data_IF_916177635272
#
_entry.id   IF_916177635272
#
_cell.length_a   1.000
_cell.length_b   1.000
_cell.length_c   1.000
_cell.angle_alpha   90.00
_cell.angle_beta   90.00
_cell.angle_gamma   90.00
#
_symmetry.space_group_name_H-M   'P 1'
#
loop_
_entity.id
_entity.type
_entity.pdbx_description
1 polymer ?
#
# COMPACT_ATOMS: atom_id res chain seq x y z
N UNK A 1 9.60 -21.62 -24.42
CA UNK A 1 10.03 -23.22 -24.76
C UNK A 1 11.46 -22.83 -25.42
N UNK A 2 12.39 -24.23 -24.87
CA UNK A 2 13.51 -24.51 -25.07
C UNK A 2 13.60 -25.21 -27.00
N UNK A 3 14.55 -25.16 -27.74
CA UNK A 3 14.61 -26.05 -28.51
C UNK A 3 15.06 -27.63 -28.61
N UNK A 4 15.37 -27.81 -27.35
CA UNK A 4 15.28 -29.36 -26.79
C UNK A 4 13.95 -29.50 -26.77
N UNK A 5 12.96 -29.24 -26.17
CA UNK A 5 11.39 -29.44 -26.10
C UNK A 5 11.01 -30.04 -27.36
N UNK A 6 11.16 -28.85 -28.03
CA UNK A 6 10.56 -29.08 -29.88
C UNK A 6 10.84 -30.36 -30.46
N UNK A 7 11.94 -30.26 -29.99
CA UNK A 7 13.16 -31.68 -30.53
C UNK A 7 11.80 -32.83 -30.34
N UNK A 8 11.92 -33.06 -28.79
CA UNK A 8 11.61 -34.10 -28.43
C UNK A 8 10.00 -34.48 -28.46
N UNK A 9 8.97 -33.28 -28.50
CA UNK A 9 7.79 -33.59 -29.00
C UNK A 9 7.94 -33.83 -30.93
N UNK A 10 8.28 -33.40 -31.60
CA UNK A 10 8.63 -33.57 -33.03
C UNK A 10 8.84 -35.19 -33.13
N UNK A 11 10.09 -35.12 -32.39
CA UNK A 11 10.60 -36.81 -32.30
C UNK A 11 9.10 -38.13 -31.71
N UNK A 12 8.34 -37.39 -30.98
CA UNK A 12 7.35 -38.01 -30.32
C UNK A 12 5.70 -37.90 -30.85
N UNK A 13 5.44 -37.28 -31.67
CA UNK A 13 4.44 -37.52 -32.61
C UNK A 13 4.20 -37.66 -33.83
N UNK A 14 5.56 -36.95 -35.11
CA UNK A 14 5.81 -37.17 -35.77
C UNK A 14 6.76 -38.55 -36.22
N UNK A 15 7.68 -38.73 -35.63
CA UNK A 15 8.81 -39.32 -35.91
C UNK A 15 8.35 -41.05 -35.65
N UNK A 16 7.11 -41.90 -36.06
CA UNK A 16 6.83 -43.17 -35.22
C UNK A 16 7.19 -44.21 -36.40
N UNK A 17 8.27 -44.01 -37.54
CA UNK A 17 8.63 -45.07 -38.12
C UNK A 17 10.04 -45.42 -38.07
N UNK A 18 10.42 -46.27 -38.59
CA UNK A 18 11.74 -46.87 -38.29
C UNK A 18 13.45 -46.06 -38.53
N UNK A 19 12.62 -44.86 -39.54
CA UNK A 19 13.25 -43.56 -40.53
C UNK A 19 13.76 -42.97 -39.51
N UNK A 20 12.88 -42.51 -38.27
CA UNK A 20 13.34 -41.99 -37.40
C UNK A 20 13.92 -42.43 -36.23
N UNK A 21 14.16 -43.71 -36.09
CA UNK A 21 15.08 -44.79 -35.30
C UNK A 21 16.70 -44.37 -35.98
N UNK A 22 16.89 -44.12 -36.91
CA UNK A 22 18.09 -44.11 -37.78
C UNK A 22 18.45 -42.60 -37.50
N UNK A 23 17.88 -41.72 -37.42
CA UNK A 23 18.28 -40.22 -37.39
C UNK A 23 18.53 -40.39 -35.67
N UNK A 24 17.76 -40.81 -34.62
CA UNK A 24 18.05 -40.79 -33.87
C UNK A 24 19.43 -41.52 -32.67
N UNK A 25 19.62 -43.10 -33.63
CA UNK A 25 21.08 -43.28 -33.28
C UNK A 25 21.84 -42.77 -33.93
N UNK A 26 21.91 -41.87 -35.23
CA UNK A 26 23.09 -40.81 -35.94
C UNK A 26 23.68 -39.78 -34.76
N UNK A 27 22.19 -39.38 -33.76
CA UNK A 27 22.02 -38.41 -32.83
C UNK A 27 22.78 -38.39 -31.78
N UNK A 28 22.97 -39.51 -31.12
CA UNK A 28 22.84 -39.93 -29.55
C UNK A 28 24.28 -39.26 -29.51
N UNK A 29 25.35 -39.54 -30.64
CA UNK A 29 26.37 -38.85 -30.24
C UNK A 29 27.05 -37.32 -30.57
N UNK A 30 26.14 -36.52 -30.58
CA UNK A 30 26.06 -35.74 -31.65
C UNK A 30 25.69 -33.73 -30.57
N UNK A 31 24.36 -34.44 -29.70
CA UNK A 31 23.82 -33.17 -28.87
C UNK A 31 24.21 -32.98 -27.68
N UNK A 32 25.54 -32.18 -27.96
CA UNK A 32 26.09 -31.61 -27.27
C UNK A 32 26.65 -30.01 -27.30
N UNK A 33 26.29 -29.81 -28.82
CA UNK A 33 26.98 -28.24 -29.07
C UNK A 33 26.23 -27.51 -29.95
N UNK A 34 24.93 -27.54 -30.47
CA UNK A 34 23.65 -26.12 -30.77
C UNK A 34 22.29 -26.50 -30.89
N UNK A 35 21.35 -26.30 -29.50
CA UNK A 35 20.36 -26.97 -30.25
C UNK A 35 19.37 -26.44 -31.00
N UNK A 36 19.38 -24.89 -31.45
CA UNK A 36 18.94 -24.40 -32.49
C UNK A 36 19.71 -24.45 -33.67
N UNK A 37 20.88 -24.88 -34.20
CA UNK A 37 20.84 -25.59 -35.18
C UNK A 37 20.52 -26.88 -35.71
N UNK A 38 20.19 -27.31 -34.55
CA UNK A 38 19.51 -29.00 -34.71
C UNK A 38 18.40 -29.07 -35.05
N UNK A 39 17.34 -27.98 -34.43
CA UNK A 39 16.02 -27.37 -35.02
C UNK A 39 15.47 -27.35 -36.21
N UNK A 40 16.35 -26.73 -36.68
CA UNK A 40 16.65 -26.05 -37.89
C UNK A 40 16.51 -27.77 -39.08
N UNK A 41 17.59 -28.28 -38.73
CA UNK A 41 18.18 -29.94 -39.24
C UNK A 41 16.83 -30.90 -39.52
N UNK A 42 15.96 -30.74 -38.27
CA UNK A 42 14.74 -31.30 -38.30
C UNK A 42 13.66 -30.65 -38.97
N UNK A 43 13.53 -29.02 -38.88
CA UNK A 43 12.27 -28.95 -39.53
C UNK A 43 12.49 -29.23 -41.34
N UNK A 44 14.04 -29.29 -41.88
CA UNK A 44 14.28 -29.34 -43.25
C UNK A 44 14.27 -30.45 -43.66
N UNK A 45 14.36 -31.77 -42.66
CA UNK A 45 14.81 -33.38 -42.84
C UNK A 45 12.99 -33.72 -42.79
N UNK A 46 12.15 -33.00 -41.69
CA UNK A 46 10.68 -33.48 -41.74
C UNK A 46 9.95 -32.84 -42.74
N UNK A 47 10.28 -31.46 -43.91
CA UNK A 47 9.46 -30.73 -44.54
C UNK A 47 8.08 -29.94 -43.02
N UNK A 48 8.82 -29.47 -42.58
CA UNK A 48 7.62 -29.10 -41.41
C UNK A 48 7.22 -27.68 -42.10
N UNK A 49 6.42 -27.52 -42.65
CA UNK A 49 6.31 -25.69 -43.04
C UNK A 49 5.51 -24.49 -42.04
N UNK A 50 6.07 -23.63 -42.08
CA UNK A 50 6.35 -22.76 -41.08
C UNK A 50 4.52 -22.41 -40.04
N UNK A 51 3.56 -22.70 -40.93
CA UNK A 51 2.49 -23.06 -40.20
C UNK A 51 1.90 -24.01 -39.13
N UNK A 52 2.34 -25.38 -40.03
CA UNK A 52 2.73 -26.43 -39.18
C UNK A 52 3.63 -26.60 -37.69
N UNK A 53 4.74 -25.58 -38.10
CA UNK A 53 5.17 -25.73 -36.99
C UNK A 53 4.94 -24.29 -36.00
N UNK A 54 3.69 -23.44 -36.19
CA UNK A 54 3.60 -22.69 -34.93
C UNK A 54 2.20 -23.69 -34.57
N UNK A 55 1.45 -24.77 -35.62
CA UNK A 55 0.60 -25.36 -34.58
C UNK A 55 1.02 -25.95 -33.76
N UNK A 56 2.22 -26.53 -34.01
CA UNK A 56 2.65 -27.40 -32.95
C UNK A 56 3.26 -26.62 -31.87
N UNK A 57 4.12 -25.92 -32.20
CA UNK A 57 4.51 -25.10 -30.81
C UNK A 57 2.85 -24.59 -29.91
N UNK A 58 1.78 -24.46 -30.66
CA UNK A 58 1.00 -24.03 -30.04
C UNK A 58 -0.12 -25.10 -29.07
N UNK A 59 -0.01 -26.31 -29.86
CA UNK A 59 -0.12 -27.84 -29.55
C UNK A 59 0.82 -28.14 -28.15
N UNK A 60 1.83 -28.04 -28.17
CA UNK A 60 2.80 -27.84 -27.08
C UNK A 60 2.47 -27.31 -26.24
N UNK A 61 2.08 -26.34 -26.15
CA UNK A 61 2.26 -24.66 -25.46
C UNK A 61 0.67 -25.56 -24.20
N UNK A 62 -0.13 -25.70 -25.15
CA UNK A 62 -1.82 -26.22 -24.94
C UNK A 62 -2.18 -27.53 -23.85
N UNK A 63 -0.86 -28.41 -24.11
CA UNK A 63 -0.56 -30.08 -23.22
C UNK A 63 0.40 -29.96 -22.60
N UNK A 64 1.17 -28.47 -21.68
CA UNK A 64 1.93 -28.51 -21.29
C UNK A 64 1.28 -27.38 -20.37
N UNK A 65 1.22 -28.03 -18.40
CA UNK A 65 1.15 -27.26 -17.62
C UNK A 65 1.86 -26.11 -17.65
N UNK A 66 1.27 -25.21 -17.57
CA UNK A 66 1.35 -23.39 -17.19
C UNK A 66 2.89 -23.48 -16.02
N UNK A 67 3.98 -23.12 -16.49
CA UNK A 67 5.06 -23.05 -15.22
C UNK A 67 4.34 -22.06 -14.47
N UNK A 68 4.63 -22.85 -12.82
CA UNK A 68 3.93 -22.59 -11.84
C UNK A 68 4.17 -20.75 -11.37
N UNK A 69 4.95 -20.23 -11.74
CA UNK A 69 5.10 -18.87 -11.65
C UNK A 69 4.05 -18.33 -12.44
N UNK A 70 3.82 -18.75 -13.73
CA UNK A 70 2.75 -18.43 -14.61
C UNK A 70 1.23 -18.29 -14.39
N UNK A 71 1.04 -19.71 -13.26
CA UNK A 71 0.15 -20.46 -12.93
C UNK A 71 0.02 -19.45 -11.60
N UNK A 72 0.54 -19.06 -11.11
CA UNK A 72 0.22 -17.75 -10.07
C UNK A 72 -0.11 -16.50 -9.88
N UNK A 73 0.83 -16.12 -11.04
CA UNK A 73 0.24 -14.63 -12.12
C UNK A 73 -1.33 -15.03 -12.72
N UNK A 74 -1.46 -15.93 -13.24
CA UNK A 74 -2.76 -16.23 -13.25
C UNK A 74 -4.31 -16.43 -12.03
N UNK A 75 -3.60 -17.23 -10.90
CA UNK A 75 -4.04 -16.98 -9.80
C UNK A 75 -4.76 -15.68 -9.00
N UNK A 76 -3.52 -14.72 -9.45
CA UNK A 76 -3.60 -13.98 -8.54
C UNK A 76 -4.44 -12.36 -9.78
N UNK A 77 -4.27 -12.62 -10.84
CA UNK A 77 -4.95 -12.11 -12.09
C UNK A 77 -6.65 -12.45 -11.86
N UNK A 78 -6.76 -13.71 -11.61
CA UNK A 78 -8.19 -14.22 -11.77
C UNK A 78 -8.58 -13.38 -9.94
N UNK A 79 -7.80 -13.95 -9.26
CA UNK A 79 -8.41 -13.00 -7.62
C UNK A 79 -9.03 -11.53 -8.51
N UNK A 80 -8.13 -10.75 -8.90
CA UNK A 80 -8.48 -9.04 -9.38
C UNK A 80 -9.73 -9.33 -10.38
N UNK A 81 -9.58 -9.61 -11.51
CA UNK A 81 -10.43 -9.98 -12.32
C UNK A 81 -12.36 -10.24 -11.90
N UNK A 82 -12.34 -10.91 -10.35
CA UNK A 82 -13.52 -11.30 -9.51
C UNK A 82 -13.75 -10.59 -8.81
N UNK A 83 -13.17 -9.37 -8.81
CA UNK A 83 -13.58 -8.15 -8.00
C UNK A 83 -12.59 -8.01 -6.19
N UNK A 84 -11.91 -9.29 -6.48
CA UNK A 84 -11.34 -9.38 -4.53
C UNK A 84 -10.36 -8.28 -4.78
N UNK A 85 -10.37 -7.57 -4.03
CA UNK A 85 -9.36 -5.82 -3.47
C UNK A 85 -8.69 -6.20 -2.31
N UNK A 86 -7.42 -6.43 -2.90
CA UNK A 86 -5.66 -5.99 -1.74
C UNK A 86 -5.51 -4.48 -1.94
N UNK A 87 -4.73 -4.12 -0.55
CA UNK A 87 -4.18 -2.96 -0.20
C UNK A 87 -2.60 -2.74 -0.90
N UNK A 88 -2.28 -4.17 -0.86
CA UNK A 88 -1.10 -4.55 -1.16
C UNK A 88 -0.38 -5.95 -1.38
N UNK A 89 0.72 -6.01 -1.80
CA UNK A 89 1.35 -7.53 -1.89
C UNK A 89 1.31 -8.40 -0.28
N UNK A 90 1.70 -7.72 0.54
CA UNK A 90 1.51 -8.20 1.62
C UNK A 90 0.17 -9.22 2.56
N UNK A 91 -1.08 -7.90 1.84
CA UNK A 91 -2.95 -8.09 2.38
C UNK A 91 -2.79 -9.34 1.53
N UNK A 92 -2.75 -9.51 -0.03
CA UNK A 92 -2.55 -10.59 -0.70
C UNK A 92 -1.79 -11.73 -0.17
N UNK A 93 -1.08 -11.70 -0.05
CA UNK A 93 -0.38 -13.26 0.95
C UNK A 93 -1.14 -13.38 2.02
N UNK A 94 -1.04 -12.70 3.17
CA UNK A 94 -1.82 -12.76 4.11
C UNK A 94 -3.24 -13.67 3.98
N UNK A 95 -3.92 -13.19 2.89
CA UNK A 95 -5.25 -13.77 2.48
C UNK A 95 -5.09 -15.60 1.42
N UNK A 96 -3.84 -15.52 0.65
CA UNK A 96 -3.50 -16.86 0.17
C UNK A 96 -2.38 -17.71 0.74
N UNK A 97 -2.21 -16.99 2.11
CA UNK A 97 -1.41 -17.76 3.10
C UNK A 97 -1.51 -17.19 4.31
N UNK A 98 -2.43 -18.06 5.13
CA UNK A 98 -3.44 -17.27 6.14
C UNK A 98 -2.10 -17.87 7.84
N UNK A 99 -1.58 -18.32 7.85
CA UNK A 99 -0.41 -18.78 8.73
C UNK A 99 0.55 -17.88 8.77
N UNK A 100 0.51 -17.26 10.04
CA UNK A 100 1.10 -15.93 10.54
C UNK A 100 2.59 -16.46 10.95
N UNK A 101 2.86 -18.31 11.19
CA UNK A 101 4.15 -18.61 11.95
C UNK A 101 5.06 -18.76 10.30
N UNK A 102 5.71 -17.84 9.53
CA UNK A 102 6.57 -17.83 9.01
C UNK A 102 8.20 -18.31 9.05
N UNK A 103 8.30 -18.81 10.29
CA UNK A 103 9.68 -19.50 10.72
C UNK A 103 10.27 -20.75 9.22
N UNK A 104 9.33 -21.56 8.75
CA UNK A 104 9.45 -22.15 8.10
C UNK A 104 9.53 -21.38 6.37
N UNK A 105 8.80 -20.51 6.46
CA UNK A 105 8.55 -19.97 5.16
C UNK A 105 9.42 -19.01 4.55
N UNK A 106 10.08 -18.25 5.93
CA UNK A 106 10.94 -16.98 5.63
C UNK A 106 11.78 -16.48 4.80
N UNK A 107 12.45 -17.49 4.00
CA UNK A 107 13.39 -17.45 3.04
C UNK A 107 12.72 -17.38 1.77
N UNK A 108 11.62 -18.07 1.70
CA UNK A 108 10.75 -18.18 0.52
C UNK A 108 9.73 -16.57 0.46
N UNK A 109 9.77 -16.35 1.43
CA UNK A 109 8.90 -15.31 1.84
C UNK A 109 9.43 -14.12 1.28
N UNK A 110 10.73 -13.58 1.95
CA UNK A 110 11.46 -12.39 1.51
C UNK A 110 11.96 -12.40 -0.43
N UNK A 111 12.43 -13.76 -0.59
CA UNK A 111 12.69 -13.95 -2.12
C UNK A 111 11.27 -13.90 -3.23
N UNK A 112 10.30 -14.20 -2.58
CA UNK A 112 8.89 -14.27 -3.07
C UNK A 112 8.78 -12.33 -3.82
N UNK A 113 9.28 -11.96 -1.82
CA UNK A 113 8.55 -10.26 -1.66
C UNK A 113 9.54 -9.44 -2.73
N UNK A 114 10.59 -9.87 -2.88
CA UNK A 114 11.75 -9.08 -3.20
C UNK A 114 12.35 -9.13 -5.04
N UNK A 115 12.55 -10.25 -5.58
CA UNK A 115 13.00 -11.15 -6.53
C UNK A 115 11.97 -10.88 -8.22
N UNK A 116 10.56 -11.15 -8.05
CA UNK A 116 9.51 -11.62 -8.90
C UNK A 116 10.54 -12.23 -10.46
N UNK A 117 11.27 -13.40 -9.99
CA UNK A 117 11.55 -13.81 -11.17
C UNK A 117 12.22 -15.04 -10.77
N UNK A 118 10.99 -16.26 -11.17
CA UNK A 118 11.45 -17.33 -11.74
C UNK A 118 11.59 -18.59 -11.11
N UNK A 119 10.37 -19.41 -10.31
CA UNK A 119 10.96 -20.29 -9.56
C UNK A 119 10.21 -20.23 -8.48
N UNK A 120 8.87 -20.23 -7.66
CA UNK A 120 8.73 -20.76 -6.53
C UNK A 120 9.40 -22.49 -6.29
N UNK A 121 10.40 -22.60 -6.23
CA UNK A 121 10.87 -23.73 -5.83
C UNK A 121 10.82 -24.55 -4.64
N UNK A 122 9.87 -24.29 -3.49
CA UNK A 122 9.62 -24.63 -2.31
C UNK A 122 8.15 -25.15 -2.92
N UNK A 123 7.90 -26.27 -2.38
CA UNK A 123 6.70 -27.16 -1.90
C UNK A 123 5.33 -25.89 -1.27
N UNK A 124 5.94 -25.53 -0.44
CA UNK A 124 5.36 -25.10 1.22
C UNK A 124 4.53 -23.44 0.82
N UNK A 125 5.64 -22.96 0.11
CA UNK A 125 4.33 -21.79 -0.26
C UNK A 125 3.22 -22.47 -1.34
N UNK A 126 3.61 -23.43 -2.11
CA UNK A 126 2.62 -23.64 -3.00
C UNK A 126 1.09 -24.70 -2.48
N UNK A 127 1.85 -25.47 -1.77
CA UNK A 127 0.96 -26.28 -0.17
C UNK A 127 0.05 -25.02 0.02
N UNK A 128 0.68 -24.18 0.76
CA UNK A 128 -0.54 -23.24 1.65
C UNK A 128 -1.65 -22.24 0.95
N UNK A 129 -1.37 -22.24 -0.77
CA UNK A 129 -1.96 -21.23 -1.42
C UNK A 129 -2.90 -22.31 -1.88
N UNK A 130 -2.16 -23.79 -2.18
CA UNK A 130 -3.38 -25.14 -2.65
C UNK A 130 -4.69 -25.24 -1.24
N UNK A 131 -4.05 -24.80 0.18
CA UNK A 131 -4.88 -25.26 1.08
C UNK A 131 -5.57 -23.79 1.36
N UNK A 132 -5.34 -22.80 1.36
CA UNK A 132 -6.24 -21.67 0.86
C UNK A 132 -7.42 -21.61 -0.16
N UNK A 133 -7.15 -21.44 -1.32
CA UNK A 133 -7.75 -21.49 -2.13
C UNK A 133 -8.59 -23.19 -2.63
N UNK A 134 -8.50 -23.86 -1.56
CA UNK A 134 -8.32 -25.29 -1.52
C UNK A 134 -8.94 -25.99 -3.62
N UNK A 135 -7.59 -26.15 -3.06
CA UNK A 135 -7.22 -26.71 -4.96
C UNK A 135 -7.02 -28.27 -4.22
N UNK A 136 -7.11 -28.94 -5.15
CA UNK A 136 -5.90 -30.49 -5.66
C UNK A 136 -4.88 -30.26 -6.25
N UNK A 137 -3.96 -31.31 -5.50
CA UNK A 137 -2.60 -31.16 -5.66
C UNK A 137 -2.09 -31.39 -7.17
N UNK A 138 -3.19 -32.21 -8.03
CA UNK A 138 -2.60 -32.38 -9.49
C UNK A 138 -2.82 -30.98 -9.92
N UNK A 139 -3.67 -30.16 -9.50
CA UNK A 139 -3.34 -28.99 -10.63
C UNK A 139 -2.67 -28.20 -10.71
N UNK A 140 -1.44 -28.39 -10.18
CA UNK A 140 0.03 -27.42 -10.16
C UNK A 140 0.69 -28.05 -11.84
N UNK A 141 0.20 -29.48 -11.75
CA UNK A 141 0.48 -30.22 -13.03
C UNK A 141 -0.19 -30.79 -14.28
N UNK A 142 -1.26 -30.26 -13.88
CA UNK A 142 -2.36 -30.34 -14.98
C UNK A 142 -2.01 -29.66 -16.17
N UNK A 143 -2.30 -29.98 -17.36
CA UNK A 143 -2.19 -29.10 -18.56
C UNK A 143 -3.07 -27.83 -18.34
N UNK A 144 -2.38 -26.89 -19.18
CA UNK A 144 -2.52 -25.28 -18.77
C UNK A 144 -4.05 -24.82 -19.41
N UNK A 145 -4.91 -25.91 -20.31
CA UNK A 145 -6.12 -25.74 -20.41
C UNK A 145 -7.10 -26.46 -18.99
N UNK A 146 -6.91 -27.44 -19.02
CA UNK A 146 -7.39 -27.84 -17.56
C UNK A 146 -7.62 -26.62 -16.18
N UNK A 147 -6.21 -26.31 -16.28
CA UNK A 147 -5.46 -24.91 -15.19
C UNK A 147 -6.47 -23.32 -14.86
N UNK A 148 -6.75 -23.52 -16.22
CA UNK A 148 -7.51 -22.37 -16.86
C UNK A 148 -9.08 -22.13 -16.30
N UNK A 149 -9.33 -23.44 -17.01
CA UNK A 149 -10.72 -24.24 -16.69
C UNK A 149 -11.02 -24.26 -15.37
N UNK A 150 -10.45 -24.60 -14.57
CA UNK A 150 -10.88 -25.15 -12.83
C UNK A 150 -10.32 -23.99 -11.80
N UNK A 151 -9.74 -23.08 -12.09
CA UNK A 151 -9.11 -22.17 -11.05
C UNK A 151 -10.08 -20.72 -10.97
N UNK A 152 -10.77 -20.13 -12.08
CA UNK A 152 -11.69 -19.22 -11.76
C UNK A 152 -12.45 -19.40 -11.32
N UNK A 153 -13.51 -21.22 -11.17
CA UNK A 153 -14.21 -21.41 -10.20
C UNK A 153 -14.18 -21.68 -8.87
N UNK A 154 -12.70 -21.74 -8.84
CA UNK A 154 -12.38 -22.04 -7.16
C UNK A 154 -12.30 -20.56 -6.73
N UNK A 155 -11.49 -19.71 -7.31
CA UNK A 155 -11.35 -18.31 -6.68
C UNK A 155 -13.13 -17.57 -7.02
N UNK A 156 -14.38 -17.87 -7.42
CA UNK A 156 -15.43 -17.43 -7.45
C UNK A 156 -16.05 -17.69 -5.47
N UNK A 157 -15.46 -19.03 -5.55
CA UNK A 157 -16.14 -19.95 -4.54
C UNK A 157 -15.43 -19.25 -2.89
N UNK A 158 -14.27 -18.89 -3.36
CA UNK A 158 -13.38 -18.90 -2.75
C UNK A 158 -13.59 -17.31 -2.02
N UNK A 159 -13.78 -16.61 -2.95
CA UNK A 159 -14.56 -14.83 -2.10
C UNK A 159 -15.65 -15.00 -2.30
N UNK A 160 -16.67 -15.33 -2.53
CA UNK A 160 -18.29 -15.88 -1.81
C UNK A 160 -17.93 -16.49 -0.24
N UNK A 161 -17.32 -16.82 0.03
CA UNK A 161 -17.16 -17.69 1.35
C UNK A 161 -16.28 -16.50 2.55
N UNK A 162 -15.54 -15.51 1.48
CA UNK A 162 -14.66 -14.07 2.14
C UNK A 162 -15.63 -13.17 2.61
N UNK A 163 -16.13 -12.81 1.62
CA UNK A 163 -16.89 -11.62 1.62
C UNK A 163 -18.77 -11.52 2.51
N UNK A 164 -18.79 -12.58 2.40
CA UNK A 164 -20.48 -13.35 3.84
C UNK A 164 -19.09 -13.03 5.50
N UNK A 165 -18.11 -13.52 5.61
CA UNK A 165 -17.61 -13.15 7.00
C UNK A 165 -17.13 -11.30 6.92
N UNK A 166 -17.00 -10.65 5.99
CA UNK A 166 -16.91 -9.39 5.42
C UNK A 166 -18.53 -8.43 6.00
N UNK A 167 -19.42 -8.45 6.05
CA UNK A 167 -20.67 -8.15 5.66
C UNK A 167 -21.12 -8.03 6.97
N UNK A 168 -20.48 -9.48 8.22
CA UNK A 168 -21.19 -9.87 9.15
C UNK A 168 -20.49 -8.77 10.16
N UNK A 169 -19.10 -7.79 9.50
CA UNK A 169 -18.53 -6.95 10.33
C UNK A 169 -19.07 -5.43 10.33
N UNK A 170 -19.37 -5.33 8.97
CA UNK A 170 -19.43 -4.07 8.32
C UNK A 170 -21.02 -3.55 9.11
N UNK A 171 -22.21 -4.65 9.49
CA UNK A 171 -23.33 -4.10 10.14
C UNK A 171 -23.05 -3.49 11.49
N UNK A 172 -22.08 -3.80 12.35
CA UNK A 172 -22.53 -3.26 13.62
C UNK A 172 -21.54 -1.99 14.12
N UNK A 173 -20.57 -1.24 13.28
CA UNK A 173 -19.64 -0.48 12.98
C UNK A 173 -20.04 1.46 12.84
N UNK A 174 -21.67 1.23 13.06
CA UNK A 174 -22.49 2.74 12.93
C UNK A 174 -22.40 3.19 14.30
N UNK A 175 -21.76 3.02 15.49
CA UNK A 175 -21.67 4.04 16.41
C UNK A 175 -20.36 4.14 16.81
N UNK A 176 -20.41 5.82 17.26
CA UNK A 176 -18.82 6.29 17.33
C UNK A 176 -17.56 6.18 15.91
N UNK A 177 -16.63 7.30 16.43
CA UNK A 177 -15.59 6.98 15.47
C UNK A 177 -14.38 6.79 16.77
N UNK A 178 -14.55 5.13 16.95
CA UNK A 178 -13.71 4.80 17.96
C UNK A 178 -12.31 4.61 17.17
N UNK A 179 -11.14 4.90 18.11
CA UNK A 179 -10.15 5.13 16.79
C UNK A 179 -9.48 3.42 16.98
N UNK A 180 -9.51 3.12 15.52
CA UNK A 180 -8.92 1.50 15.61
C UNK A 180 -7.31 1.56 15.58
N UNK A 181 -7.46 0.75 16.96
CA UNK A 181 -6.01 0.58 17.51
C UNK A 181 -5.33 -0.71 17.14
N UNK A 182 -5.88 -1.36 15.98
CA UNK A 182 -5.66 -2.69 15.44
C UNK A 182 -3.77 -3.09 14.97
N UNK A 183 -3.51 -1.81 15.21
CA UNK A 183 -1.99 -1.53 13.70
C UNK A 183 -1.13 -1.55 14.98
N UNK A 184 -1.46 -2.04 16.91
CA UNK A 184 -0.73 -2.15 17.33
C UNK A 184 -0.44 -3.71 17.84
N UNK A 185 0.47 -4.38 16.97
CA UNK A 185 0.56 -5.57 17.15
C UNK A 185 2.13 -5.76 17.05
N UNK A 186 2.35 -6.77 17.97
CA UNK A 186 2.94 -6.84 18.82
C UNK A 186 4.33 -7.75 17.72
N UNK A 187 5.58 -7.74 17.89
CA UNK A 187 6.95 -8.34 17.26
C UNK A 187 7.10 -9.47 17.50
N UNK A 188 6.48 -10.19 19.16
CA UNK A 188 6.62 -11.09 19.36
C UNK A 188 5.39 -11.68 19.43
N UNK A 189 5.07 -12.99 19.51
CA UNK A 189 3.96 -13.42 19.67
C UNK A 189 3.24 -14.57 20.85
N UNK A 190 4.41 -14.98 21.33
CA UNK A 190 4.28 -15.53 22.58
C UNK A 190 3.92 -14.74 24.03
N UNK A 191 3.00 -14.75 24.51
CA UNK A 191 2.55 -14.30 25.99
C UNK A 191 2.76 -15.73 27.03
N UNK A 192 2.76 -15.51 27.73
CA UNK A 192 2.75 -16.81 28.87
C UNK A 192 1.57 -16.93 29.10
N UNK A 193 1.48 -18.14 30.16
CA UNK A 193 0.16 -18.78 30.24
C UNK A 193 -1.11 -17.81 31.24
N UNK A 194 -0.61 -17.19 31.75
CA UNK A 194 -0.91 -15.99 32.67
C UNK A 194 -1.42 -14.67 31.78
N UNK A 195 -0.36 -14.14 31.26
CA UNK A 195 -0.33 -12.98 30.30
C UNK A 195 -1.94 -13.17 29.04
N UNK A 196 -1.32 -14.84 28.61
CA UNK A 196 -2.91 -15.41 27.97
C UNK A 196 -4.26 -15.41 28.77
N UNK A 197 -4.33 -15.92 30.10
CA UNK A 197 -5.53 -15.76 30.78
C UNK A 197 -6.22 -14.28 31.30
N UNK A 198 -5.45 -13.65 31.38
CA UNK A 198 -5.53 -11.77 31.55
C UNK A 198 -6.48 -11.53 31.08
N UNK A 199 -5.75 -11.53 29.42
CA UNK A 199 -6.02 -10.74 28.81
C UNK A 199 -7.65 -11.55 27.70
N UNK A 200 -7.53 -12.67 27.85
CA UNK A 200 -9.29 -13.65 27.72
C UNK A 200 -10.03 -12.56 28.84
N UNK A 201 -10.00 -12.66 30.07
CA UNK A 201 -10.65 -12.06 30.90
C UNK A 201 -11.07 -10.40 30.69
N UNK A 202 -9.93 -9.77 30.26
CA UNK A 202 -10.22 -8.16 30.02
C UNK A 202 -11.45 -8.35 28.84
N UNK A 203 -11.48 -8.99 27.96
CA UNK A 203 -12.01 -8.96 26.64
C UNK A 203 -13.55 -9.12 27.24
N UNK A 204 -14.17 -10.40 27.90
CA UNK A 204 -15.15 -10.78 28.04
C UNK A 204 -16.13 -10.24 29.42
N UNK A 205 -15.18 -9.16 29.94
CA UNK A 205 -15.54 -8.74 31.61
C UNK A 205 -16.09 -7.03 30.83
N UNK A 206 -17.17 -6.96 31.74
CA UNK A 206 -18.04 -5.66 31.67
C UNK A 206 -16.82 -4.43 32.36
N UNK A 207 -16.87 -2.83 31.94
CA UNK A 207 -16.67 -1.98 32.80
C UNK A 207 -16.02 -2.23 34.33
N UNK A 208 -16.79 -2.17 34.92
CA UNK A 208 -16.70 -2.16 36.27
C UNK A 208 -16.11 -3.72 36.33
N UNK A 209 -16.45 -4.41 36.14
CA UNK A 209 -15.29 -5.97 36.85
C UNK A 209 -13.82 -5.21 36.35
N UNK A 210 -13.62 -5.25 34.97
CA UNK A 210 -11.99 -4.57 34.60
C UNK A 210 -11.53 -3.48 35.81
N UNK A 211 -11.68 -3.05 36.25
CA UNK A 211 -11.27 -2.52 37.47
C UNK A 211 -10.46 -3.24 38.71
N UNK A 212 -11.74 -4.15 38.95
CA UNK A 212 -11.06 -5.39 40.52
C UNK A 212 -10.25 -6.31 39.40
N UNK A 213 -10.22 -6.64 38.36
CA UNK A 213 -9.33 -7.31 37.37
C UNK A 213 -7.76 -6.53 37.66
N UNK A 214 -7.64 -5.35 36.87
CA UNK A 214 -6.85 -4.45 37.39
C UNK A 214 -5.59 -4.55 38.19
N UNK A 215 -6.65 -4.58 39.48
CA UNK A 215 -6.21 -4.43 40.95
C UNK A 215 -5.27 -5.91 41.43
N UNK A 216 -6.32 -6.83 41.02
CA UNK A 216 -5.60 -8.39 41.01
C UNK A 216 -4.20 -8.92 40.38
N UNK A 217 -4.44 -8.28 39.20
CA UNK A 217 -3.36 -8.82 38.11
C UNK A 217 -2.34 -7.24 38.30
N UNK A 218 -2.37 -7.00 39.20
CA UNK A 218 -1.18 -5.13 38.86
C UNK A 218 0.31 -5.80 38.40
N UNK A 219 0.34 -7.02 39.46
CA UNK A 219 1.87 -7.33 38.86
C UNK A 219 2.43 -7.63 37.57
N UNK A 220 1.63 -7.55 36.80
CA UNK A 220 1.72 -7.80 35.36
C UNK A 220 1.77 -6.53 34.23
N UNK A 221 1.97 -5.41 35.27
CA UNK A 221 1.96 -4.14 34.50
C UNK A 221 3.45 -3.55 35.77
N UNK A 222 4.16 -4.22 35.83
CA UNK A 222 5.49 -4.23 36.74
C UNK A 222 6.87 -4.62 35.50
N UNK A 223 7.69 -4.07 35.65
CA UNK A 223 9.28 -4.09 34.59
C UNK A 223 9.80 -5.43 34.32
N UNK A 224 9.51 -5.98 35.74
CA UNK A 224 9.76 -7.06 35.81
C UNK A 224 8.90 -8.40 35.46
N UNK A 225 7.67 -8.31 35.39
CA UNK A 225 6.78 -9.63 34.86
C UNK A 225 6.16 -8.78 33.40
N UNK A 226 6.17 -8.07 33.23
CA UNK A 226 5.05 -7.48 32.02
C UNK A 226 5.97 -7.62 30.89
N UNK A 227 5.35 -8.49 29.29
CA UNK A 227 6.40 -8.31 28.74
C UNK A 227 5.82 -7.34 27.67
N UNK A 228 6.10 -6.99 26.62
CA UNK A 228 6.43 -5.99 25.65
C UNK A 228 4.98 -6.48 24.44
N UNK A 229 4.74 -7.75 24.38
CA UNK A 229 4.24 -8.36 23.59
C UNK A 229 2.20 -8.36 24.51
N UNK A 230 2.58 -8.62 26.14
CA UNK A 230 1.67 -8.19 26.70
C UNK A 230 0.98 -6.65 26.73
N UNK A 231 1.72 -6.01 26.92
CA UNK A 231 1.34 -4.87 27.14
C UNK A 231 1.16 -4.28 25.77
N UNK A 232 1.42 -4.54 24.76
CA UNK A 232 0.73 -3.73 23.56
C UNK A 232 -0.70 -4.49 23.29
N UNK A 233 -1.10 -5.69 23.81
CA UNK A 233 -2.35 -6.12 23.06
C UNK A 233 -3.42 -5.72 24.05
N UNK A 234 -2.90 -5.28 25.34
CA UNK A 234 -3.85 -4.66 26.60
C UNK A 234 -4.18 -3.27 26.08
N UNK A 235 -3.31 -2.69 25.25
CA UNK A 235 -3.80 -1.46 25.23
C UNK A 235 -5.25 -1.04 24.31
N UNK A 236 -5.07 -1.66 23.14
CA UNK A 236 -6.72 -1.42 22.36
C UNK A 236 -8.32 -1.97 23.59
N UNK A 237 -7.57 -2.94 24.54
CA UNK A 237 -8.50 -3.42 25.58
C UNK A 237 -9.42 -2.11 25.78
N UNK A 238 -8.34 -2.27 26.76
CA UNK A 238 -8.73 -0.56 27.69
C UNK A 238 -8.75 0.48 27.50
N UNK A 239 -8.10 0.80 26.08
CA UNK A 239 -9.00 2.22 25.46
C UNK A 239 -10.25 2.01 24.93
N UNK A 240 -10.57 1.02 24.47
CA UNK A 240 -12.11 1.00 24.11
C UNK A 240 -12.61 1.11 25.43
N UNK A 241 -12.39 0.33 26.47
CA UNK A 241 -13.24 0.84 27.51
C UNK A 241 -12.91 1.81 28.54
N UNK A 242 -11.90 2.65 27.96
CA UNK A 242 -12.22 4.00 29.08
C UNK A 242 -11.45 3.95 29.91
N UNK A 243 -9.92 3.05 29.81
CA UNK A 243 -9.25 3.00 31.03
C UNK A 243 -7.90 4.17 30.70
N UNK A 244 -7.77 5.12 29.94
CA UNK A 244 -6.78 6.14 29.81
C UNK A 244 -5.86 6.37 31.24
N UNK A 245 -6.10 6.64 32.15
CA UNK A 245 -5.52 6.60 33.41
C UNK A 245 -4.71 5.81 33.48
N UNK A 246 -5.39 4.71 33.73
CA UNK A 246 -4.48 3.01 33.44
C UNK A 246 -3.64 2.80 32.80
N UNK A 247 -3.83 3.17 31.05
CA UNK A 247 -3.46 3.15 30.01
C UNK A 247 -1.58 3.84 30.22
N UNK A 248 -2.02 5.26 30.69
CA UNK A 248 -0.96 6.66 30.84
C UNK A 248 0.03 6.22 31.98
N UNK A 249 -0.66 5.90 33.35
CA UNK A 249 0.29 5.74 34.47
C UNK A 249 1.16 3.96 34.92
N UNK A 250 0.54 2.92 34.30
CA UNK A 250 1.08 1.93 34.65
C UNK A 250 1.51 1.18 33.01
N UNK A 251 0.89 1.08 31.58
CA UNK A 251 0.96 0.79 30.50
C UNK A 251 2.09 1.03 30.36
N UNK A 252 2.03 2.35 29.36
CA UNK A 252 2.66 3.55 28.53
C UNK A 252 4.21 3.49 29.07
N UNK A 253 4.94 3.94 30.48
CA UNK A 253 5.96 3.66 30.99
C UNK A 253 6.28 2.46 30.73
N UNK A 254 5.95 1.37 30.86
CA UNK A 254 6.66 -0.17 30.70
C UNK A 254 7.24 -0.76 28.91
N UNK A 255 6.31 0.36 28.43
CA UNK A 255 6.87 0.22 26.65
C UNK A 255 8.51 0.89 26.36
N UNK A 256 8.80 -0.32 25.91
CA UNK A 256 9.82 0.16 25.27
C UNK A 256 10.02 0.94 24.57
N UNK A 257 10.78 2.29 24.50
CA UNK A 257 10.95 3.11 23.32
C UNK A 257 10.57 3.53 22.38
N UNK A 258 11.12 2.46 21.12
CA UNK A 258 10.64 2.16 20.32
C UNK A 258 8.82 1.93 20.15
N UNK A 259 8.37 1.10 21.14
CA UNK A 259 7.04 0.74 20.86
C UNK A 259 5.78 1.90 21.47
N UNK A 260 6.39 2.89 22.39
CA UNK A 260 6.34 3.89 22.71
C UNK A 260 6.30 5.19 21.27
N UNK A 261 7.15 5.07 20.85
CA UNK A 261 7.16 6.19 19.32
C UNK A 261 6.19 5.47 18.41
N UNK A 262 6.03 4.27 18.43
CA UNK A 262 5.36 4.16 17.29
C UNK A 262 4.09 3.91 17.62
N UNK A 263 3.34 3.76 19.10
CA UNK A 263 2.31 4.52 19.13
C UNK A 263 1.66 5.66 19.22
N UNK A 264 3.00 6.38 19.76
CA UNK A 264 2.45 8.42 19.61
C UNK A 264 2.10 8.56 17.68
N UNK A 265 3.25 8.25 17.10
CA UNK A 265 2.71 8.60 15.86
C UNK A 265 1.80 8.22 14.91
N UNK A 266 1.27 6.78 15.50
CA UNK A 266 0.17 6.19 15.19
C UNK A 266 -1.69 6.92 15.94
N UNK A 267 -1.19 7.34 17.34
CA UNK A 267 -2.02 8.38 17.85
C UNK A 267 -2.25 9.75 17.07
N UNK A 268 -0.90 10.47 16.90
CA UNK A 268 -1.00 11.21 15.81
C UNK A 268 -1.42 11.16 14.67
N UNK A 269 -1.40 10.42 13.83
CA UNK A 269 -1.95 10.13 12.48
C UNK A 269 -3.27 10.01 12.39
N UNK A 270 -3.64 9.14 13.78
CA UNK A 270 -5.27 8.78 13.78
C UNK A 270 -6.16 10.26 14.38
N UNK A 271 -5.40 10.99 14.88
CA UNK A 271 -5.98 12.64 15.20
C UNK A 271 -6.03 13.63 14.41
N UNK A 272 -4.85 13.14 13.21
CA UNK A 272 -4.97 14.45 12.64
C UNK A 272 -6.25 14.04 11.27
N UNK A 273 -6.68 12.60 11.42
CA UNK A 273 -7.50 12.07 10.36
C UNK A 273 -9.03 12.05 11.45
N UNK A 274 -9.18 12.49 12.60
CA UNK A 274 -10.50 12.64 12.70
C UNK A 274 -11.01 13.91 13.45
N UNK A 275 -12.46 14.34 12.22
CA UNK A 275 -13.20 15.84 12.55
C UNK A 275 -13.23 15.73 13.94
N UNK A 276 -12.99 16.94 14.51
CA UNK A 276 -12.88 17.55 16.35
C UNK A 276 -13.80 17.71 16.32
N UNK A 277 -14.62 16.59 17.60
CA UNK A 277 -16.03 16.94 18.20
C UNK A 277 -14.82 16.40 19.66
N UNK A 278 -15.42 17.40 20.61
CA UNK A 278 -14.73 17.73 22.21
C UNK A 278 -14.36 16.51 22.65
N UNK A 279 -15.19 15.30 23.14
CA UNK A 279 -15.09 15.08 23.60
C UNK A 279 -13.76 13.47 23.29
N UNK A 280 -13.06 12.88 21.88
CA UNK A 280 -12.36 12.39 21.90
C UNK A 280 -11.36 12.90 21.97
N UNK A 281 -11.17 14.31 21.34
CA UNK A 281 -10.19 14.88 21.57
C UNK A 281 -9.05 14.95 22.66
N UNK A 282 -9.85 15.15 23.93
CA UNK A 282 -9.15 15.79 25.05
C UNK A 282 -8.82 14.33 25.74
N UNK A 283 -9.94 13.08 25.38
CA UNK A 283 -8.82 11.93 25.46
C UNK A 283 -7.79 11.21 24.54
N UNK A 284 -8.03 11.40 23.50
CA UNK A 284 -6.37 11.20 22.35
C UNK A 284 -5.24 12.51 22.86
N UNK A 285 -5.55 13.52 23.35
CA UNK A 285 -4.74 14.19 23.65
C UNK A 285 -4.09 13.86 25.03
N UNK A 286 -4.76 13.80 25.90
CA UNK A 286 -4.11 13.23 27.47
C UNK A 286 -3.41 12.07 26.81
N UNK A 287 -3.35 11.01 26.13
CA UNK A 287 -2.45 10.01 25.66
C UNK A 287 -1.87 10.32 24.78
N UNK A 288 -1.42 11.42 24.14
CA UNK A 288 -0.27 11.93 23.27
C UNK A 288 0.71 12.77 24.45
N UNK A 289 0.67 13.63 25.30
CA UNK A 289 0.97 13.98 25.89
C UNK A 289 2.14 13.10 27.22
N UNK A 290 1.31 11.89 26.97
CA UNK A 290 2.26 10.97 28.17
C UNK A 290 3.45 10.32 27.34
N UNK A 291 3.57 10.67 26.00
CA UNK A 291 4.64 9.38 25.21
C UNK A 291 5.70 10.72 24.83
N UNK A 292 6.72 10.43 25.14
CA UNK A 292 7.95 10.85 24.96
C UNK A 292 8.21 11.45 23.09
N UNK A 293 8.85 11.80 22.69
CA UNK A 293 8.93 12.68 21.21
C UNK A 293 10.16 12.01 20.85
N UNK A 294 10.38 11.78 19.67
CA UNK A 294 11.54 11.25 19.39
C UNK A 294 11.90 11.16 17.72
N UNK A 295 10.63 11.05 17.13
CA UNK A 295 11.02 11.08 15.43
C UNK A 295 10.60 12.08 14.85
N UNK A 296 11.80 13.18 14.74
CA UNK A 296 11.29 14.32 14.14
C UNK A 296 10.74 14.54 12.58
N UNK A 297 10.85 14.04 11.91
CA UNK A 297 10.52 13.88 9.96
C UNK A 297 9.20 13.42 10.25
N UNK A 298 8.23 11.77 10.79
CA UNK A 298 7.59 11.90 10.66
C UNK A 298 6.34 12.77 11.44
N UNK A 299 6.67 13.40 12.40
CA UNK A 299 5.94 14.29 13.56
C UNK A 299 5.71 15.63 12.49
N UNK A 300 6.92 15.88 11.67
CA UNK A 300 6.17 16.89 10.80
C UNK A 300 5.40 16.64 9.89
N UNK A 301 5.21 15.64 9.01
CA UNK A 301 4.50 15.01 8.29
C UNK A 301 3.01 14.97 8.96
N UNK A 302 3.09 14.27 10.67
CA UNK A 302 1.65 14.72 11.09
C UNK A 302 1.15 16.04 11.21
N UNK A 303 2.03 16.74 11.59
CA UNK A 303 1.88 18.40 12.29
C UNK A 303 1.36 19.02 10.91
N UNK A 304 2.08 19.06 9.25
CA UNK A 304 1.46 19.16 8.74
C UNK A 304 0.02 18.92 7.47
N UNK A 305 -0.02 17.59 8.10
CA UNK A 305 -1.04 16.92 7.80
C UNK A 305 -2.38 16.97 8.95
N UNK A 306 -2.46 17.27 10.06
CA UNK A 306 -3.27 17.85 10.99
C UNK A 306 -3.70 19.59 10.43
N UNK A 307 -2.93 20.05 10.39
CA UNK A 307 -2.89 21.52 9.92
C UNK A 307 -3.97 21.92 8.24
N UNK A 308 -3.24 20.82 7.48
CA UNK A 308 -3.99 20.34 5.83
C UNK A 308 -5.46 20.19 6.63
N UNK A 309 -6.00 19.22 7.10
CA UNK A 309 -6.97 18.00 7.47
C UNK A 309 -8.36 19.62 8.24
N UNK A 310 -7.32 19.80 9.62
CA UNK A 310 -8.46 21.13 9.43
C UNK A 310 -8.85 22.01 8.80
N UNK A 311 -7.66 22.66 8.25
CA UNK A 311 -7.43 23.94 7.00
C UNK A 311 -9.14 23.29 6.00
N UNK A 312 -8.98 22.28 5.89
CA UNK A 312 -9.89 21.49 4.61
C UNK A 312 -11.51 21.58 5.05
N UNK A 313 -11.27 21.02 6.49
CA UNK A 313 -12.50 20.85 7.22
C UNK A 313 -13.41 22.52 7.46
N UNK A 314 -12.42 23.08 7.51
CA UNK A 314 -13.10 24.72 7.83
C UNK A 314 -13.53 25.20 6.36
N UNK A 315 -12.86 25.34 5.07
CA UNK A 315 -13.34 25.21 4.56
C UNK A 315 -14.67 25.15 3.52
N UNK A 316 -14.49 23.57 3.75
CA UNK A 316 -15.91 22.51 3.39
C UNK A 316 -16.78 23.32 4.15
N UNK A 317 -16.72 23.34 5.53
CA UNK A 317 -17.83 23.53 5.99
C UNK A 317 -17.83 24.44 6.60
N UNK A 318 -17.53 25.53 7.02
CA UNK A 318 -17.69 26.90 7.63
C UNK A 318 -17.31 27.97 6.99
N UNK A 319 -17.08 27.77 5.57
CA UNK A 319 -16.77 29.04 4.84
C UNK A 319 -18.06 29.61 3.98
N UNK A 320 -18.22 30.81 4.01
CA UNK A 320 -19.19 31.34 2.91
C UNK A 320 -19.03 32.12 2.35
N UNK A 321 -18.23 33.33 2.78
CA UNK A 321 -17.56 34.54 2.19
C UNK A 321 -16.03 34.47 1.77
N UNK A 322 -15.47 35.40 1.12
CA UNK A 322 -14.20 35.07 0.95
C UNK A 322 -13.24 36.22 2.48
N UNK A 323 -13.97 37.07 2.94
CA UNK A 323 -12.88 36.98 4.28
C UNK A 323 -12.92 36.24 5.46
N UNK A 324 -14.13 35.32 6.02
CA UNK A 324 -13.63 33.69 6.66
C UNK A 324 -12.87 32.70 5.84
N UNK A 325 -12.76 32.76 4.61
CA UNK A 325 -11.79 32.03 3.60
C UNK A 325 -9.93 32.52 4.05
N UNK A 326 -10.10 33.74 3.83
CA UNK A 326 -8.39 34.74 4.24
C UNK A 326 -8.16 34.93 5.51
N UNK A 327 -9.06 34.47 6.79
CA UNK A 327 -8.70 34.60 8.18
C UNK A 327 -8.13 32.95 8.29
N UNK A 328 -9.09 31.79 7.84
CA UNK A 328 -8.68 30.44 7.65
C UNK A 328 -6.96 30.41 6.97
N UNK A 329 -6.60 30.72 5.89
CA UNK A 329 -5.84 30.65 4.96
C UNK A 329 -4.53 31.53 5.96
N UNK A 330 -4.95 32.45 6.60
CA UNK A 330 -4.08 33.21 7.17
C UNK A 330 -3.27 32.53 8.36
N UNK A 331 -4.51 31.74 9.35
CA UNK A 331 -4.15 30.68 10.38
C UNK A 331 -2.94 29.81 9.72
N UNK A 332 -3.30 29.44 8.85
CA UNK A 332 -2.76 28.04 7.84
C UNK A 332 -1.34 28.27 7.72
N UNK A 333 -1.02 29.52 7.08
CA UNK A 333 0.18 30.04 6.71
C UNK A 333 1.35 30.49 7.84
N UNK A 334 0.60 30.75 8.73
CA UNK A 334 1.29 31.11 9.99
C UNK A 334 1.87 29.62 10.59
N UNK A 335 1.03 28.60 10.90
CA UNK A 335 1.63 27.32 11.23
C UNK A 335 2.67 26.45 10.28
N UNK A 336 2.01 26.59 8.62
CA UNK A 336 2.76 26.27 7.69
C UNK A 336 4.36 27.05 7.72
N UNK A 337 4.70 28.02 7.82
CA UNK A 337 5.73 29.05 8.10
C UNK A 337 6.62 28.53 9.22
N UNK A 338 5.77 28.23 10.21
CA UNK A 338 6.42 27.51 11.82
C UNK A 338 7.32 26.05 11.08
N UNK A 339 6.52 25.08 10.65
CA UNK A 339 7.17 24.25 10.15
C UNK A 339 7.66 23.80 9.07
N UNK A 340 7.80 25.25 8.09
CA UNK A 340 8.64 25.45 7.21
C UNK A 340 10.42 25.29 7.73
N UNK A 341 10.15 26.45 8.60
CA UNK A 341 11.46 27.22 9.49
C UNK A 341 11.98 25.95 10.26
N UNK A 342 11.13 25.61 11.01
CA UNK A 342 12.22 24.21 12.16
C UNK A 342 12.26 23.31 11.79
N UNK A 343 12.56 22.70 9.84
CA UNK A 343 12.99 21.93 9.64
C UNK A 343 12.24 21.57 8.10
N UNK A 344 13.78 22.39 7.13
CA UNK A 344 13.47 21.71 5.62
C UNK A 344 12.68 20.56 4.98
N UNK A 345 11.74 20.30 5.02
CA UNK A 345 11.13 19.13 4.58
C UNK A 345 9.96 19.75 3.53
N UNK A 346 9.90 19.15 2.22
CA UNK A 346 9.10 19.56 0.96
C UNK A 346 7.47 19.28 1.37
N UNK A 347 6.66 18.52 2.13
CA UNK A 347 5.87 18.10 2.71
C UNK A 347 4.67 20.15 3.32
N UNK A 348 5.63 20.32 4.51
CA UNK A 348 4.97 21.77 5.14
C UNK A 348 5.12 23.08 3.85
N UNK A 349 5.93 22.88 2.81
CA UNK A 349 6.56 23.88 2.02
C UNK A 349 5.44 23.87 0.48
N UNK A 350 5.00 22.88 0.48
CA UNK A 350 4.20 23.29 -0.58
C UNK A 350 2.62 23.36 -0.47
N UNK A 351 2.05 22.86 0.87
CA UNK A 351 0.85 22.90 1.75
C UNK A 351 0.94 24.81 1.95
N UNK A 352 2.51 25.25 2.38
CA UNK A 352 2.17 26.67 2.47
C UNK A 352 2.15 27.85 1.24
N UNK A 353 2.39 27.30 0.16
CA UNK A 353 2.87 27.45 -1.24
C UNK A 353 1.20 27.61 -2.37
N UNK A 354 0.53 26.59 -1.89
CA UNK A 354 -1.05 26.23 -1.82
C UNK A 354 -1.71 27.40 -0.85
N UNK A 355 -1.55 27.70 0.13
CA UNK A 355 -2.43 28.72 0.98
C UNK A 355 -1.75 30.26 0.38
N UNK A 356 -0.36 30.45 0.24
CA UNK A 356 0.07 31.55 -0.47
C UNK A 356 -0.79 31.88 -1.84
N UNK A 357 -0.70 30.80 -2.49
CA UNK A 357 -1.40 31.12 -3.73
C UNK A 357 -2.52 31.65 -3.85
N UNK A 358 -3.80 31.11 -3.09
CA UNK A 358 -4.97 31.15 -3.09
C UNK A 358 -5.12 32.74 -2.21
N UNK A 359 -4.40 32.93 -1.26
CA UNK A 359 -4.65 34.42 -0.98
C UNK A 359 -4.14 35.21 -1.64
N UNK A 360 -2.99 34.66 -2.99
CA UNK A 360 -2.84 35.71 -3.47
C UNK A 360 -3.49 36.12 -5.03
N UNK A 361 -4.69 35.05 -5.31
CA UNK A 361 -5.44 34.88 -6.53
C UNK A 361 -6.68 35.71 -5.77
N UNK A 362 -7.00 35.81 -4.09
CA UNK A 362 -8.33 36.48 -3.97
C UNK A 362 -8.07 37.43 -3.05
N UNK A 363 -6.49 37.83 -2.52
CA UNK A 363 -6.39 39.32 -1.91
C UNK A 363 -5.02 39.29 -2.23
N UNK A 364 -4.64 40.21 -3.86
CA UNK A 364 -3.37 40.01 -4.43
C UNK A 364 -2.72 41.50 -3.39
N UNK A 365 -3.47 42.58 -2.58
CA UNK A 365 -3.04 43.59 -2.13
C UNK A 365 -2.66 43.08 -0.46
N UNK A 366 -3.00 41.72 -0.16
CA UNK A 366 -2.66 41.19 1.32
C UNK A 366 -1.27 41.24 1.55
N UNK A 367 -1.21 41.79 3.20
CA UNK A 367 0.59 41.58 3.23
C UNK A 367 0.59 40.30 3.43
N UNK A 368 0.04 38.92 3.33
CA UNK A 368 0.63 37.49 3.45
C UNK A 368 0.77 37.26 2.30
N UNK A 369 -0.05 38.00 0.77
CA UNK A 369 0.35 37.63 -0.59
C UNK A 369 2.05 38.63 -0.97
N UNK A 370 2.26 39.42 -0.30
CA UNK A 370 3.32 40.30 -1.26
C UNK A 370 4.23 40.24 -0.28
N UNK A 371 4.04 39.57 0.97
CA UNK A 371 5.63 39.08 1.71
C UNK A 371 5.87 37.79 1.42
N UNK A 372 5.26 37.19 1.32
CA UNK A 372 5.29 35.06 1.05
C UNK A 372 5.67 34.77 -1.22
N UNK A 373 7.03 34.92 -1.35
CA UNK A 373 7.28 34.38 -2.91
C UNK A 373 7.05 32.93 -2.74
N UNK A 374 6.65 32.22 -3.45
CA UNK A 374 6.33 30.80 -3.65
C UNK A 374 7.79 30.66 -4.87
N UNK A 375 8.00 31.11 -5.36
CA UNK A 375 9.63 30.56 -5.97
C UNK A 375 11.03 30.73 -4.95
N UNK A 376 10.89 31.45 -3.95
CA UNK A 376 11.75 31.64 -3.18
C UNK A 376 11.34 30.29 -2.03
N UNK A 377 10.02 29.87 -1.78
CA UNK A 377 9.82 28.75 -1.15
C UNK A 377 10.05 27.46 -1.33
N UNK A 378 10.09 27.32 -3.28
CA UNK A 378 10.29 26.33 -3.97
C UNK A 378 11.50 26.26 -4.30
N UNK A 379 12.72 27.11 -4.57
CA UNK A 379 14.14 27.81 -4.28
C UNK A 379 15.21 26.89 -2.80
N UNK A 380 14.04 27.38 -1.90
CA UNK A 380 14.46 26.74 -0.38
C UNK A 380 14.20 24.95 -0.10
N UNK A 381 12.92 24.72 -0.80
CA UNK A 381 12.73 23.49 -1.00
C UNK A 381 13.54 22.27 -2.12
N UNK A 382 14.09 22.79 -2.93
CA UNK A 382 14.25 21.98 -4.39
C UNK A 382 15.75 21.26 -4.04
N UNK A 383 16.13 21.24 -2.70
CA UNK A 383 17.91 20.71 -2.35
C UNK A 383 17.49 19.64 -2.22
N UNK A 384 16.21 19.30 -0.89
CA UNK A 384 15.69 18.15 -0.72
C UNK A 384 14.82 17.23 -1.74
N UNK A 385 13.75 17.86 -2.57
CA UNK A 385 13.42 17.08 -3.50
C UNK A 385 14.50 16.25 -4.19
N UNK A 386 15.32 16.94 -4.72
CA UNK A 386 16.87 16.25 -5.25
C UNK A 386 16.73 15.34 -4.44
N UNK A 387 17.24 15.32 -2.95
CA UNK A 387 17.88 13.99 -2.28
C UNK A 387 16.94 13.36 -2.37
N UNK A 388 15.50 13.03 -1.91
CA UNK A 388 14.68 11.98 -2.06
C UNK A 388 13.83 11.69 -3.03
N UNK A 389 13.89 11.98 -4.26
CA UNK A 389 14.15 11.37 -5.21
C UNK A 389 15.23 10.18 -5.62
N UNK A 390 16.45 10.52 -5.03
CA UNK A 390 17.25 9.28 -5.51
C UNK A 390 17.16 8.35 -4.45
N UNK A 391 16.16 8.32 -3.56
CA UNK A 391 16.03 7.30 -2.25
C UNK A 391 15.27 5.82 -2.78
N UNK A 392 14.18 6.05 -4.32
CA UNK A 392 13.75 5.24 -5.03
C UNK A 392 12.25 5.03 -4.65
N UNK A 393 11.42 4.15 -5.18
CA UNK A 393 10.00 3.83 -4.75
C UNK A 393 9.26 4.99 -4.56
N UNK A 394 8.23 4.99 -3.54
CA UNK A 394 7.30 5.44 -2.94
C UNK A 394 7.78 7.23 -2.74
N UNK A 395 8.62 6.73 -2.20
CA UNK A 395 9.57 8.37 -1.80
C UNK A 395 10.00 8.90 -3.04
N UNK A 396 10.60 8.62 -3.92
CA UNK A 396 10.99 9.23 -5.27
C UNK A 396 9.97 9.28 -5.86
N UNK A 397 8.96 9.15 -6.14
CA UNK A 397 7.49 9.89 -6.71
C UNK A 397 6.72 10.59 -5.71
N UNK A 398 6.57 10.46 -4.27
CA UNK A 398 5.78 11.52 -3.67
C UNK A 398 7.32 13.26 -3.79
N UNK A 399 8.21 12.75 -3.43
CA UNK A 399 9.30 13.97 -4.03
C UNK A 399 8.82 14.57 -5.58
N UNK A 400 9.17 13.94 -6.69
CA UNK A 400 8.55 14.00 -8.49
C UNK A 400 7.08 14.55 -8.30
N UNK A 401 6.30 14.14 -7.04
CA UNK A 401 4.59 15.07 -7.56
C UNK A 401 4.94 16.18 -6.61
N UNK A 402 5.60 16.31 -5.63
CA UNK A 402 6.04 17.69 -4.70
C UNK A 402 6.16 18.67 -5.92
N UNK A 403 7.80 18.63 -6.86
CA UNK A 403 8.16 19.37 -8.02
C UNK A 403 6.95 19.62 -8.68
N UNK A 404 6.32 18.87 -9.28
CA UNK A 404 5.13 19.27 -9.99
C UNK A 404 4.41 20.18 -9.43
N UNK A 405 3.47 19.96 -8.33
CA UNK A 405 2.69 20.87 -7.41
C UNK A 405 3.26 22.16 -7.63
N UNK A 406 4.43 22.12 -7.03
CA UNK A 406 5.32 23.52 -7.19
C UNK A 406 5.61 23.78 -8.70
N UNK A 407 6.14 23.52 -9.56
CA UNK A 407 5.84 24.23 -10.66
C UNK A 407 4.98 24.52 -11.37
N UNK A 408 3.45 23.95 -10.88
CA UNK A 408 2.11 24.34 -10.99
C UNK A 408 1.94 25.57 -10.66
N UNK A 409 2.11 26.16 -9.49
CA UNK A 409 1.92 26.82 -8.79
C UNK A 409 2.01 28.10 -9.30
N UNK A 410 3.65 27.79 -9.92
CA UNK A 410 4.27 28.94 -9.95
C UNK A 410 4.03 28.95 -11.66
N UNK A 411 3.26 28.31 -12.57
CA UNK A 411 2.48 28.51 -13.85
C UNK A 411 3.64 28.18 -14.58
N UNK A 412 4.34 27.22 -14.95
CA UNK A 412 5.49 26.72 -15.78
C UNK A 412 4.60 26.07 -16.68
N UNK A 413 4.60 26.02 -17.93
CA UNK A 413 3.58 25.68 -19.02
C UNK A 413 4.21 24.08 -19.59
N UNK A 414 5.27 23.52 -19.30
CA UNK A 414 5.82 22.34 -19.37
C UNK A 414 5.56 21.32 -18.08
N UNK A 415 4.93 21.87 -17.30
CA UNK A 415 3.96 20.97 -16.19
C UNK A 415 3.44 19.90 -16.37
N UNK A 416 2.83 20.15 -17.68
CA UNK A 416 1.37 19.07 -17.85
C UNK A 416 2.01 18.06 -18.69
N UNK A 417 3.32 18.60 -19.15
CA UNK A 417 4.17 17.44 -20.39
C UNK A 417 4.78 16.05 -19.23
N UNK A 418 5.88 17.19 -18.48
CA UNK A 418 6.75 16.47 -17.40
C UNK A 418 6.06 15.66 -16.52
N UNK A 419 4.62 15.80 -16.10
CA UNK A 419 3.72 14.83 -15.41
C UNK A 419 3.54 13.68 -16.26
N UNK A 420 2.68 13.44 -17.69
CA UNK A 420 2.53 12.59 -18.46
C UNK A 420 4.05 11.42 -18.76
N UNK A 421 4.80 12.48 -19.18
CA UNK A 421 6.10 11.49 -19.20
C UNK A 421 6.15 10.51 -18.10
N UNK A 422 6.17 11.45 -17.10
CA UNK A 422 6.27 10.77 -15.58
C UNK A 422 5.57 9.59 -15.16
N UNK A 423 4.23 10.02 -15.40
CA UNK A 423 3.08 8.87 -15.13
C UNK A 423 3.37 7.66 -16.00
N UNK A 424 3.98 7.58 -17.60
CA UNK A 424 4.31 6.31 -18.28
C UNK A 424 5.27 6.20 -18.19
N UNK A 425 6.78 6.72 -17.42
CA UNK A 425 8.09 5.89 -17.09
C UNK A 425 7.96 5.24 -16.04
N UNK A 426 7.06 5.86 -14.51
CA UNK A 426 7.08 5.66 -12.99
C UNK A 426 6.15 4.51 -12.85
N UNK A 427 5.20 4.17 -13.44
CA UNK A 427 3.81 3.74 -13.42
C UNK A 427 3.36 3.68 -11.60
N UNK A 428 3.21 4.64 -11.61
CA UNK A 428 2.78 4.43 -10.05
C UNK A 428 1.97 4.01 -9.38
N UNK A 429 1.56 3.73 -7.82
CA UNK A 429 0.64 2.82 -7.75
C UNK A 429 -0.77 4.36 -7.54
N UNK A 430 -1.61 3.10 -7.84
CA UNK A 430 -3.22 3.73 -8.00
C UNK A 430 -3.61 4.45 -6.52
N UNK A 431 -3.05 4.19 -5.33
CA UNK A 431 -3.25 4.95 -3.96
C UNK A 431 -2.86 6.06 -3.99
N UNK A 432 -1.37 6.03 -4.36
CA UNK A 432 -0.69 7.36 -4.19
C UNK A 432 -1.05 8.78 -5.28
N UNK A 433 -1.79 7.93 -6.78
CA UNK A 433 -2.16 9.03 -7.49
C UNK A 433 -3.92 9.28 -6.89
N UNK A 434 -4.47 8.90 -6.55
CA UNK A 434 -5.63 9.26 -5.94
C UNK A 434 -5.51 10.01 -4.74
N UNK A 435 -4.69 9.93 -3.51
CA UNK A 435 -3.76 11.17 -3.21
C UNK A 435 -3.98 12.36 -3.34
N UNK A 436 -3.39 12.04 -4.39
CA UNK A 436 -2.94 13.76 -4.99
C UNK A 436 -3.82 14.04 -5.94
N UNK A 437 -5.11 13.53 -6.30
CA UNK A 437 -6.18 13.50 -6.47
C UNK A 437 -7.00 14.17 -5.80
N UNK A 438 -6.84 14.27 -4.67
CA UNK A 438 -7.68 14.59 -3.29
C UNK A 438 -7.20 15.99 -2.79
N UNK A 439 -5.71 16.45 -3.12
CA UNK A 439 -5.01 17.22 -2.63
C UNK A 439 -5.16 18.34 -3.33
N UNK A 440 -5.14 17.78 -4.87
CA UNK A 440 -5.87 18.89 -6.18
C UNK A 440 -7.04 19.46 -6.06
N UNK A 441 -8.00 18.29 -6.00
CA UNK A 441 -8.95 18.86 -5.53
C UNK A 441 -9.59 19.60 -4.65
N UNK A 442 -9.12 19.76 -3.60
CA UNK A 442 -9.52 20.31 -2.47
C UNK A 442 -9.16 22.40 -3.19
N UNK A 443 -7.72 21.92 -3.43
CA UNK A 443 -7.48 23.71 -3.83
C UNK A 443 -8.11 24.31 -5.24
N UNK A 444 -9.30 23.18 -5.99
CA UNK A 444 -9.78 23.63 -7.37
C UNK A 444 -11.04 23.91 -6.96
N UNK A 445 -11.23 22.93 -5.80
CA UNK A 445 -13.10 23.70 -4.60
C UNK A 445 -12.72 24.67 -4.65
N UNK A 446 -11.63 24.82 -3.31
CA UNK A 446 -11.77 26.17 -2.97
C UNK A 446 -11.92 27.46 -4.33
N UNK A 447 -11.47 27.16 -5.30
CA UNK A 447 -11.14 28.26 -6.51
C UNK A 447 -12.48 28.47 -6.99
N UNK A 448 -12.92 27.86 -7.50
CA UNK A 448 -14.19 27.84 -7.68
C UNK A 448 -15.54 27.85 -7.26
N UNK A 449 -15.37 27.89 -6.04
CA UNK A 449 -16.45 28.26 -5.14
C UNK A 449 -16.34 29.91 -5.25
N UNK A 450 -15.51 30.44 -5.29
CA UNK A 450 -15.28 31.84 -5.38
C UNK A 450 -14.86 32.39 -6.44
N UNK A 451 -14.61 31.90 -7.74
CA UNK A 451 -14.12 32.49 -8.92
C UNK A 451 -14.03 31.16 -10.09
N UNK A 452 -15.34 30.79 -10.50
CA UNK A 452 -15.37 29.83 -11.35
C UNK A 452 -14.56 29.72 -12.82
N UNK A 453 -14.04 30.95 -13.10
CA UNK A 453 -13.42 31.27 -14.51
C UNK A 453 -12.01 31.47 -13.88
N UNK A 454 -11.76 31.24 -12.94
CA UNK A 454 -10.06 31.57 -12.93
C UNK A 454 -9.18 30.88 -13.58
N UNK A 455 -8.40 31.58 -14.28
CA UNK A 455 -7.82 30.72 -15.54
C UNK A 455 -6.41 30.29 -14.83
N UNK A 456 -6.25 30.25 -13.66
CA UNK A 456 -5.10 29.21 -12.89
C UNK A 456 -5.60 27.78 -12.61
N UNK A 457 -6.89 27.97 -12.80
CA UNK A 457 -7.70 26.51 -12.78
C UNK A 457 -7.59 25.41 -14.23
N UNK A 458 -7.47 26.17 -15.22
CA UNK A 458 -7.02 25.25 -16.32
C UNK A 458 -6.11 24.14 -16.67
N UNK A 459 -4.62 24.36 -15.66
CA UNK A 459 -3.86 23.96 -16.02
C UNK A 459 -3.98 22.61 -14.60
N UNK A 460 -4.64 22.90 -13.64
CA UNK A 460 -4.77 22.25 -12.22
C UNK A 460 -6.03 21.14 -12.47
N UNK A 461 -6.66 21.56 -13.72
CA UNK A 461 -8.06 20.49 -13.92
C UNK A 461 -7.12 19.65 -15.22
N UNK A 462 -6.51 19.97 -15.92
CA UNK A 462 -5.71 19.15 -16.96
C UNK A 462 -5.19 18.17 -16.68
N UNK A 463 -4.13 18.44 -15.07
CA UNK A 463 -3.51 17.55 -14.48
C UNK A 463 -4.50 16.31 -13.80
N UNK A 464 -5.33 17.12 -13.67
CA UNK A 464 -6.46 15.57 -12.86
C UNK A 464 -7.07 14.81 -13.95
N UNK A 465 -7.24 15.43 -15.47
CA UNK A 465 -7.65 14.90 -16.38
C UNK A 465 -7.06 14.04 -16.52
N UNK A 466 -5.75 14.33 -16.27
CA UNK A 466 -4.58 13.42 -16.62
C UNK A 466 -4.60 12.33 -15.70
N UNK A 467 -4.57 12.49 -14.39
CA UNK A 467 -4.53 11.43 -13.28
C UNK A 467 -5.70 10.93 -13.25
N UNK A 468 -6.88 10.92 -13.98
CA UNK A 468 -8.01 10.20 -13.89
C UNK A 468 -8.29 9.43 -15.00
N UNK A 469 -7.22 9.78 -16.28
CA UNK A 469 -7.19 8.93 -17.53
C UNK A 469 -6.46 7.57 -16.96
N UNK A 470 -4.98 8.07 -16.32
CA UNK A 470 -4.41 7.61 -15.52
C UNK A 470 -4.94 6.28 -14.93
N UNK A 471 -6.02 6.41 -14.19
CA UNK A 471 -6.29 5.82 -13.29
C UNK A 471 -7.67 4.79 -13.85
N UNK A 472 -7.99 5.26 -15.28
CA UNK A 472 -8.84 4.92 -16.19
C UNK A 472 -8.01 3.18 -16.86
N UNK A 473 -6.94 3.61 -16.89
CA UNK A 473 -5.78 2.75 -17.95
C UNK A 473 -5.36 1.83 -17.08
N UNK A 474 -5.48 2.02 -16.06
CA UNK A 474 -4.80 1.00 -15.10
C UNK A 474 -6.06 0.03 -14.04
#
# INVERSE_FOLDING_TARGET
>A
MTSKQIIKYIFKELCTDESANQIQKSLSNSIKKEDTKYLAYLKEALNISAEEYAQLCHRIESTQAMPHTQLLNFLIHQLEEEGFKWNGQKELFHILIPNEDWSDYKKSWYQWKNEHTQQIKKDTIRQAIQESLNFDSYLWNASEVEQRKVIPKKITAFILKHEKKNEAKSKNDAKNPSIDLSYIQPREVKLNTEESGFLKELETETTFQIEEKLLEHKNLFSAEKGSQTFLLKVIPILYNKGFYLFLKEEVFPLLSRYNRDRINIKMQEAYALINCSCSTYEEVFYLLQSIPQTNTKRKLEIDTMTVYAFTKEQIYNHVNNKEELFQILKISIQYYQRLHVENKNHSPSIHLAYAIKMISIFFPNSKEAQEFNIDDIYNKTKPLIVLDKKLGGDISYEASMKQFEFLLLLNQFHTLEEVELFLEDSQPKVSLIKQKINEINCFIHVIKKFDDQNEELKHFVKILELFNSYLYWQ
#
